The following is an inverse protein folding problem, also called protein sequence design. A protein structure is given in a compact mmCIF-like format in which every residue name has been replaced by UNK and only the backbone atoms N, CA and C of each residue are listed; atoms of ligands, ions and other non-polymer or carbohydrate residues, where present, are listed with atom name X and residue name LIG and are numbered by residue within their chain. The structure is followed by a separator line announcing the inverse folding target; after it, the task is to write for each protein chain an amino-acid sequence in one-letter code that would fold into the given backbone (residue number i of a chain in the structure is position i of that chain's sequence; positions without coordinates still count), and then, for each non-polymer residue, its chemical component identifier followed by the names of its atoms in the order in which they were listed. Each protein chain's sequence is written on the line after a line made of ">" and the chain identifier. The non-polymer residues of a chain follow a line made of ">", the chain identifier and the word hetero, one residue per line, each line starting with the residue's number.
data_IF_084226644910
#
_entry.id   IF_084226644910
#
_cell.length_a   1.000
_cell.length_b   1.000
_cell.length_c   1.000
_cell.angle_alpha   90.00
_cell.angle_beta   90.00
_cell.angle_gamma   90.00
#
_symmetry.space_group_name_H-M   'P 1'
#
loop_
_entity.id
_entity.type
_entity.pdbx_description
1 polymer ?
#
# COMPACT_ATOMS: atom_id res chain seq x y z
N UNK A 1 66.80 29.10 0.76
CA UNK A 1 65.84 28.18 0.04
C UNK A 1 65.09 27.65 0.83
N UNK A 2 63.94 28.28 1.16
CA UNK A 2 62.36 27.84 1.89
C UNK A 2 61.78 26.73 0.69
N UNK A 3 61.62 25.30 0.76
CA UNK A 3 60.93 24.38 0.53
C UNK A 3 59.45 24.82 0.90
N UNK A 4 58.29 25.00 0.66
CA UNK A 4 57.09 24.74 1.11
C UNK A 4 56.61 23.19 0.54
N UNK A 5 56.36 22.44 1.41
CA UNK A 5 55.73 21.87 1.03
C UNK A 5 54.22 21.61 1.02
N UNK A 6 53.36 21.50 0.08
CA UNK A 6 51.69 21.79 -0.11
C UNK A 6 51.35 20.36 0.63
N UNK A 7 50.80 19.76 1.66
CA UNK A 7 50.09 18.74 1.29
C UNK A 7 48.50 19.08 0.71
N UNK A 8 48.57 18.09 -0.44
CA UNK A 8 47.31 17.83 -1.23
C UNK A 8 46.87 16.93 -0.05
N UNK A 9 45.46 17.38 0.85
CA UNK A 9 44.46 16.59 1.18
C UNK A 9 43.45 16.01 0.05
N UNK A 10 43.60 14.74 0.03
CA UNK A 10 42.05 14.19 -1.32
C UNK A 10 41.12 13.38 -0.41
N UNK A 11 40.18 14.00 -0.35
CA UNK A 11 39.03 13.91 0.08
C UNK A 11 37.90 13.09 -0.54
N UNK A 12 38.05 11.92 -0.24
CA UNK A 12 37.36 10.92 -0.52
C UNK A 12 35.71 10.85 -0.19
N UNK A 13 35.01 11.26 -0.86
CA UNK A 13 33.65 11.73 -0.69
C UNK A 13 33.30 9.84 -1.07
N UNK A 14 33.11 9.08 0.09
CA UNK A 14 32.08 7.91 -0.16
C UNK A 14 30.81 8.09 -0.10
N UNK A 15 30.39 8.09 -1.62
CA UNK A 15 29.16 8.44 -2.01
C UNK A 15 28.31 7.11 -1.48
N UNK A 16 28.04 7.16 -0.13
CA UNK A 16 27.05 5.81 0.48
C UNK A 16 25.42 5.82 -0.28
N UNK A 17 25.48 5.10 -1.35
CA UNK A 17 24.21 4.75 -2.58
C UNK A 17 23.27 3.49 -0.89
N UNK A 18 23.09 5.15 -0.14
CA UNK A 18 21.49 4.41 0.60
C UNK A 18 20.58 3.88 -0.51
N UNK A 19 20.44 2.57 -0.86
CA UNK A 19 19.96 1.96 -1.84
C UNK A 19 18.56 1.81 -0.81
N UNK A 20 17.36 2.35 -1.30
CA UNK A 20 16.17 2.28 -0.31
C UNK A 20 15.80 0.67 -0.43
N UNK A 21 15.85 0.12 0.95
CA UNK A 21 15.30 -1.24 0.89
C UNK A 21 14.21 -1.96 0.44
N UNK A 22 14.20 -2.43 -0.65
CA UNK A 22 12.55 -2.48 -1.49
C UNK A 22 11.44 -3.35 -0.44
N UNK A 23 10.62 -2.65 -0.45
CA UNK A 23 9.34 -3.09 0.31
C UNK A 23 8.58 -3.94 -0.23
N UNK A 24 8.71 -4.95 -1.28
CA UNK A 24 8.65 -6.17 -1.53
C UNK A 24 9.81 -7.11 -1.26
N UNK A 25 9.27 -8.43 -1.38
CA UNK A 25 9.96 -9.35 -1.05
C UNK A 25 9.67 -10.85 -2.30
N UNK A 26 10.93 -11.22 -2.69
CA UNK A 26 10.20 -12.28 -3.56
C UNK A 26 10.12 -13.61 -2.93
N UNK A 27 9.16 -14.38 -3.63
CA UNK A 27 9.08 -15.55 -2.78
C UNK A 27 9.83 -16.75 -2.14
N UNK A 28 11.11 -16.75 -3.21
CA UNK A 28 12.21 -17.82 -3.17
C UNK A 28 13.19 -16.80 -2.16
N UNK A 29 13.07 -15.75 -1.79
CA UNK A 29 13.97 -15.03 -0.74
C UNK A 29 13.34 -15.14 0.38
N UNK A 30 12.14 -14.75 0.52
CA UNK A 30 11.18 -14.80 1.30
C UNK A 30 11.15 -16.54 1.94
N UNK A 31 10.94 -17.29 1.19
CA UNK A 31 10.90 -18.74 2.04
C UNK A 31 12.46 -19.04 2.87
N UNK A 32 13.54 -18.56 2.16
CA UNK A 32 14.88 -18.92 2.24
C UNK A 32 14.76 -18.54 4.29
N UNK A 33 14.54 -16.91 4.74
CA UNK A 33 14.70 -16.57 5.98
C UNK A 33 12.68 -16.22 6.37
N UNK A 34 12.09 -16.70 6.40
CA UNK A 34 10.79 -16.86 6.65
C UNK A 34 10.49 -16.24 7.89
N UNK A 35 11.49 -17.11 9.03
CA UNK A 35 11.56 -17.42 10.64
C UNK A 35 11.84 -15.66 10.88
N UNK A 36 12.61 -15.14 10.44
CA UNK A 36 13.11 -13.66 10.47
C UNK A 36 11.95 -12.63 10.30
N UNK A 37 10.36 -13.19 10.00
CA UNK A 37 9.24 -12.74 10.09
C UNK A 37 7.90 -13.06 10.66
N UNK A 38 7.04 -11.98 10.58
CA UNK A 38 5.89 -11.85 11.30
C UNK A 38 4.90 -12.25 9.57
N UNK A 39 4.16 -13.13 9.34
CA UNK A 39 3.98 -12.85 8.14
C UNK A 39 1.93 -13.59 8.11
N UNK A 40 1.56 -12.51 7.47
CA UNK A 40 0.24 -12.34 7.57
C UNK A 40 -0.66 -12.14 6.28
N UNK A 41 -1.68 -13.25 6.47
CA UNK A 41 -2.66 -13.48 5.16
C UNK A 41 -4.10 -12.90 5.20
N UNK A 42 -4.19 -12.41 4.63
CA UNK A 42 -5.24 -11.11 3.89
C UNK A 42 -6.53 -11.77 3.95
N UNK A 43 -6.42 -13.03 3.25
CA UNK A 43 -7.41 -13.91 2.83
C UNK A 43 -8.59 -13.93 3.94
N UNK A 44 -9.61 -14.44 3.58
CA UNK A 44 -11.19 -14.74 4.68
C UNK A 44 -10.51 -16.06 5.45
N UNK A 45 -10.69 -15.66 6.69
CA UNK A 45 -10.68 -16.95 7.56
C UNK A 45 -10.89 -18.57 7.05
N UNK A 46 -12.22 -18.39 6.35
CA UNK A 46 -12.67 -19.75 5.76
C UNK A 46 -11.97 -20.46 5.01
N UNK A 47 -10.88 -19.47 3.71
CA UNK A 47 -9.87 -19.92 3.20
C UNK A 47 -8.27 -20.08 3.51
N UNK A 48 -8.25 -19.43 4.58
CA UNK A 48 -7.02 -19.54 5.19
C UNK A 48 -7.29 -20.89 6.15
N UNK A 49 -8.52 -21.27 6.36
CA UNK A 49 -8.11 -22.57 6.98
C UNK A 49 -8.44 -23.95 6.58
N UNK A 50 -8.72 -23.53 4.77
CA UNK A 50 -8.28 -24.36 4.42
C UNK A 50 -6.82 -24.87 3.89
N UNK A 51 -6.11 -23.92 3.97
CA UNK A 51 -4.21 -23.79 3.64
C UNK A 51 -4.26 -22.56 3.29
N UNK A 52 -2.80 -22.34 4.26
CA UNK A 52 -1.71 -20.82 4.27
C UNK A 52 -0.50 -21.02 4.14
N UNK A 53 0.06 -20.61 3.90
CA UNK A 53 1.97 -20.49 3.91
C UNK A 53 2.25 -20.47 5.73
N UNK A 54 2.89 -21.68 5.40
CA UNK A 54 3.05 -22.34 7.05
C UNK A 54 3.80 -21.42 7.56
N UNK A 55 3.20 -20.69 9.28
CA UNK A 55 3.15 -19.90 10.13
C UNK A 55 2.69 -18.64 10.06
N UNK A 56 1.82 -18.33 8.67
CA UNK A 56 0.85 -17.15 8.73
C UNK A 56 -0.27 -16.94 9.62
N UNK A 57 -0.31 -15.57 10.22
CA UNK A 57 -1.49 -15.13 11.09
C UNK A 57 -2.23 -14.85 10.07
N UNK A 58 -3.55 -15.17 10.26
CA UNK A 58 -4.89 -14.48 9.36
C UNK A 58 -5.34 -12.76 9.85
N UNK A 59 -5.23 -11.98 9.16
CA UNK A 59 -5.34 -10.61 9.04
C UNK A 59 -6.59 -10.30 8.05
N UNK A 60 -7.92 -11.03 7.89
CA UNK A 60 -8.87 -10.74 7.10
C UNK A 60 -8.87 -9.44 6.24
N UNK A 61 -8.81 -8.90 5.07
CA UNK A 61 -8.88 -7.58 4.93
C UNK A 61 -9.99 -6.88 5.11
N UNK A 62 -11.16 -7.52 5.33
CA UNK A 62 -12.15 -6.93 6.28
C UNK A 62 -12.26 -6.40 7.91
N UNK A 63 -10.79 -6.96 8.34
CA UNK A 63 -10.94 -6.32 9.46
C UNK A 63 -10.33 -4.73 9.51
N UNK A 64 -10.02 -4.22 8.12
CA UNK A 64 -9.07 -2.86 8.01
C UNK A 64 -10.08 -1.93 7.60
N UNK A 65 -11.24 -2.24 7.52
CA UNK A 65 -12.83 -1.31 7.28
C UNK A 65 -13.76 -1.12 8.35
N UNK A 66 -13.69 0.33 8.90
CA UNK A 66 -14.61 0.69 9.76
C UNK A 66 -16.10 -0.02 9.33
N UNK A 67 -16.91 0.09 7.91
CA UNK A 67 -18.07 0.19 7.40
C UNK A 67 -17.92 -0.66 6.26
N UNK A 68 -17.08 -1.33 5.34
CA UNK A 68 -17.11 -1.63 3.87
C UNK A 68 -18.35 -0.90 3.35
N UNK A 69 -19.76 -1.32 3.76
CA UNK A 69 -21.17 -0.95 2.86
C UNK A 69 -21.04 0.28 2.78
N UNK A 70 -21.19 1.17 4.04
CA UNK A 70 -21.37 2.55 4.06
C UNK A 70 -19.93 3.35 3.43
N UNK A 71 -18.70 3.17 4.48
CA UNK A 71 -17.59 3.77 3.22
C UNK A 71 -15.96 2.86 3.28
N UNK A 72 -15.32 3.33 2.58
CA UNK A 72 -13.86 2.48 2.98
C UNK A 72 -12.93 3.02 3.73
N UNK A 73 -13.33 3.46 5.23
CA UNK A 73 -12.75 4.25 5.94
C UNK A 73 -11.87 2.86 6.76
N UNK A 74 -10.21 3.44 7.45
CA UNK A 74 -10.15 2.41 7.91
C UNK A 74 -10.45 2.18 8.99
N UNK A 75 -11.08 0.80 9.79
CA UNK A 75 -11.31 0.96 11.07
C UNK A 75 -10.35 1.96 12.33
N UNK A 76 -11.41 1.87 13.24
CA UNK A 76 -10.94 2.99 14.52
C UNK A 76 -9.72 2.66 15.45
N UNK A 77 -8.86 3.16 15.64
CA UNK A 77 -7.14 3.04 16.02
C UNK A 77 -7.36 2.24 17.26
N UNK A 78 -8.80 2.21 18.20
CA UNK A 78 -8.50 0.95 19.25
C UNK A 78 -9.40 -0.22 18.70
N UNK A 79 -10.00 -0.14 18.02
CA UNK A 79 -10.63 -1.81 17.23
C UNK A 79 -8.87 -2.18 16.59
N UNK A 80 -8.54 -1.19 16.13
CA UNK A 80 -7.14 -2.00 14.93
C UNK A 80 -5.97 -2.63 16.03
N UNK A 81 -5.48 -1.51 17.33
CA UNK A 81 -4.70 -1.79 18.63
C UNK A 81 -5.43 -3.27 18.65
N UNK A 82 -6.65 -3.62 19.09
CA UNK A 82 -6.91 -4.80 19.60
C UNK A 82 -6.83 -6.09 18.44
N UNK A 83 -7.11 -5.73 17.69
CA UNK A 83 -6.75 -6.88 16.35
C UNK A 83 -5.26 -6.90 16.47
N UNK A 84 -4.44 -5.76 16.32
CA UNK A 84 -2.93 -6.55 16.29
C UNK A 84 -2.44 -7.05 17.70
N UNK A 85 -2.91 -6.78 18.80
CA UNK A 85 -2.10 -7.50 20.11
C UNK A 85 -2.71 -8.53 20.14
N UNK A 86 -4.21 -9.07 19.36
CA UNK A 86 -4.33 -10.48 19.40
C UNK A 86 -3.53 -11.36 18.49
N UNK A 87 -3.01 -10.39 17.39
CA UNK A 87 -2.69 -11.13 16.52
C UNK A 87 -0.72 -11.12 17.45
N UNK A 88 -0.68 -10.75 18.23
CA UNK A 88 1.00 -10.96 19.23
C UNK A 88 1.58 -9.87 18.22
N UNK A 89 1.27 -9.01 17.15
CA UNK A 89 2.33 -7.99 16.40
C UNK A 89 2.82 -6.98 17.60
N UNK A 90 4.14 -6.43 17.26
CA UNK A 90 4.35 -4.79 17.67
C UNK A 90 4.78 -4.11 16.59
N UNK A 91 5.14 -2.89 16.96
CA UNK A 91 5.07 -2.01 15.81
C UNK A 91 7.20 -2.32 15.50
N UNK A 92 7.57 -2.55 15.94
CA UNK A 92 8.78 -3.08 15.21
C UNK A 92 9.18 -4.04 14.15
N UNK A 93 7.92 -5.36 14.66
CA UNK A 93 8.13 -6.40 13.84
C UNK A 93 8.37 -6.13 12.71
N UNK A 94 9.48 -7.26 11.97
CA UNK A 94 9.44 -7.40 10.42
C UNK A 94 8.30 -8.17 9.59
N UNK A 95 7.40 -7.65 9.43
CA UNK A 95 6.56 -8.17 8.91
C UNK A 95 6.30 -8.44 7.38
N UNK A 96 5.72 -9.35 6.87
CA UNK A 96 5.44 -9.96 5.11
C UNK A 96 3.95 -10.65 4.98
N UNK A 97 3.20 -9.43 4.21
CA UNK A 97 1.75 -9.51 3.84
C UNK A 97 2.12 -10.21 2.50
N UNK A 98 0.85 -11.28 2.32
CA UNK A 98 0.33 -11.44 1.33
C UNK A 98 -1.22 -11.99 1.59
N UNK A 99 -1.53 -12.00 -0.21
CA UNK A 99 -3.40 -12.25 -0.53
C UNK A 99 -3.20 -13.32 -1.45
N UNK A 100 -4.18 -13.82 -1.76
CA UNK A 100 -4.78 -14.61 -2.88
C UNK A 100 -3.84 -14.56 -4.43
N UNK A 101 -3.40 -13.66 -4.39
CA UNK A 101 -2.70 -13.40 -6.10
C UNK A 101 -3.03 -12.31 -6.66
N UNK A 102 -4.25 -11.52 -5.88
CA UNK A 102 -4.68 -10.19 -6.55
C UNK A 102 -3.57 -8.62 -6.61
N UNK A 103 -2.92 -8.71 -5.28
CA UNK A 103 -1.84 -7.89 -4.69
C UNK A 103 -2.85 -6.70 -3.87
N UNK A 104 -4.22 -6.34 -4.34
CA UNK A 104 -4.84 -5.51 -3.95
C UNK A 104 -4.96 -5.70 -2.42
N UNK A 105 -5.22 -6.69 -1.76
CA UNK A 105 -5.73 -6.80 -0.19
C UNK A 105 -4.69 -6.71 0.52
N UNK A 106 -3.08 -7.04 -0.09
CA UNK A 106 -2.05 -7.13 0.30
C UNK A 106 -1.57 -5.27 1.06
N UNK A 107 -1.58 -5.13 -0.48
CA UNK A 107 -1.40 -3.31 -0.73
C UNK A 107 -2.40 -2.60 0.32
N UNK A 108 -3.48 -2.92 0.63
CA UNK A 108 -4.49 -2.22 1.71
C UNK A 108 -3.61 -2.47 2.88
N UNK A 109 -3.53 -3.88 3.15
CA UNK A 109 -3.20 -4.01 4.51
C UNK A 109 -1.91 -3.38 4.97
N UNK A 110 -0.57 -2.85 4.09
CA UNK A 110 0.37 -2.67 3.96
C UNK A 110 0.37 -1.20 4.18
N UNK A 111 -0.74 -0.14 3.53
CA UNK A 111 -0.91 1.19 3.45
C UNK A 111 -1.26 1.01 5.19
N UNK A 112 -2.56 0.51 5.38
CA UNK A 112 -3.04 0.52 6.94
C UNK A 112 -1.86 0.18 8.22
N UNK A 113 -0.99 -1.18 7.77
CA UNK A 113 -0.25 -0.78 9.08
C UNK A 113 1.07 0.06 8.74
N UNK A 114 1.18 0.62 7.71
CA UNK A 114 2.18 2.22 7.95
C UNK A 114 1.47 3.57 8.49
N UNK A 115 0.00 3.70 8.40
CA UNK A 115 -1.31 4.61 8.92
C UNK A 115 -0.87 3.90 10.45
N UNK A 116 -0.99 2.93 10.83
CA UNK A 116 -1.18 2.47 12.08
C UNK A 116 0.41 2.57 12.94
N UNK A 117 1.54 2.83 12.29
CA UNK A 117 2.45 2.90 12.88
C UNK A 117 3.66 1.77 12.81
N UNK A 118 3.30 0.97 12.03
CA UNK A 118 4.54 -0.20 11.14
C UNK A 118 5.36 0.45 10.54
N UNK A 119 6.49 0.56 10.70
CA UNK A 119 7.49 0.96 9.70
C UNK A 119 8.53 -0.11 8.85
N UNK A 120 8.00 -1.85 9.48
CA UNK A 120 9.22 -2.78 8.72
C UNK A 120 8.03 -3.95 8.00
N UNK A 121 7.34 -3.20 7.39
CA UNK A 121 6.50 -4.27 6.38
C UNK A 121 6.78 -4.36 5.24
N UNK A 122 6.44 -5.12 4.13
CA UNK A 122 6.98 -5.77 3.26
C UNK A 122 5.92 -6.46 2.37
N UNK A 123 5.65 -6.17 1.13
CA UNK A 123 4.49 -7.59 0.09
C UNK A 123 5.55 -8.51 -0.20
N UNK A 124 5.10 -9.46 0.25
CA UNK A 124 5.11 -10.87 -0.50
C UNK A 124 4.94 -10.52 -1.97
N UNK A 125 5.67 -10.25 -3.37
CA UNK A 125 5.41 -10.31 -4.51
C UNK A 125 5.15 -11.88 -4.95
N UNK A 126 4.16 -12.60 -4.52
CA UNK A 126 3.35 -13.69 -5.18
C UNK A 126 2.26 -13.69 -3.83
N UNK A 127 1.24 -13.85 -4.71
CA UNK A 127 -0.33 -14.95 -3.82
C UNK A 127 0.22 -15.97 -3.33
N UNK A 128 -1.18 -16.85 -2.58
CA UNK A 128 -0.96 -17.85 -1.92
C UNK A 128 -0.84 -18.87 -2.82
N UNK A 129 -1.64 -19.02 -4.08
CA UNK A 129 -1.36 -19.72 -5.37
C UNK A 129 -0.07 -20.12 -6.20
N UNK A 130 0.99 -18.79 -6.29
CA UNK A 130 1.89 -18.80 -6.93
C UNK A 130 3.07 -19.75 -5.84
N UNK A 131 2.82 -19.32 -4.73
CA UNK A 131 3.25 -19.78 -3.30
C UNK A 131 3.55 -21.65 -3.36
N UNK A 132 1.94 -22.13 -3.58
CA UNK A 132 1.95 -23.42 -3.38
C UNK A 132 1.97 -24.41 -4.80
N UNK A 133 2.10 -23.50 -5.80
CA UNK A 133 2.89 -23.81 -7.37
C UNK A 133 4.05 -24.64 -7.28
N UNK A 134 4.88 -23.55 -6.13
CA UNK A 134 6.28 -23.28 -6.19
C UNK A 134 6.40 -24.61 -5.19
N UNK A 135 5.68 -25.75 -4.67
CA UNK A 135 5.60 -26.47 -3.64
C UNK A 135 6.59 -26.00 -2.30
N UNK A 136 6.54 -24.69 -1.92
CA UNK A 136 6.90 -24.64 -0.37
C UNK A 136 5.75 -24.67 0.57
N UNK A 137 6.25 -24.92 1.68
CA UNK A 137 5.71 -25.21 2.86
C UNK A 137 4.38 -24.73 3.09
N UNK A 138 3.12 -25.27 3.16
CA UNK A 138 2.03 -24.90 3.56
C UNK A 138 1.85 -24.92 4.91
N UNK A 139 0.42 -24.99 5.49
CA UNK A 139 0.07 -25.32 6.76
C UNK A 139 -1.30 -25.30 6.64
N UNK A 140 -2.70 -26.32 7.55
CA UNK A 140 -3.81 -25.75 8.07
C UNK A 140 -3.70 -25.07 9.88
N UNK A 141 -2.19 -25.23 10.16
CA UNK A 141 -2.76 -25.16 11.76
C UNK A 141 -1.97 -23.88 11.60
N UNK A 142 -2.99 -23.23 12.92
CA UNK A 142 -2.83 -21.62 12.89
C UNK A 142 -2.18 -21.73 13.68
N UNK A 143 -0.62 -20.77 13.78
CA UNK A 143 0.37 -20.51 15.09
C UNK A 143 -0.96 -20.16 16.36
N UNK A 144 -0.21 -20.56 17.40
CA UNK A 144 -0.16 -19.92 17.92
C UNK A 144 0.36 -19.12 19.39
N UNK A 145 0.00 -18.10 18.86
CA UNK A 145 0.70 -16.26 19.42
C UNK A 145 0.42 -15.90 20.96
N UNK A 146 0.71 -15.09 21.51
CA UNK A 146 0.68 -14.08 22.84
C UNK A 146 0.46 -13.02 22.35
N UNK A 147 -0.81 -12.13 23.11
CA UNK A 147 -1.37 -10.96 23.36
C UNK A 147 -0.25 -10.17 22.82
N UNK A 148 0.09 -8.83 22.31
CA UNK A 148 1.02 -7.76 22.29
C UNK A 148 0.73 -7.01 23.41
N UNK A 149 1.73 -5.91 23.44
CA UNK A 149 1.00 -5.12 24.23
C UNK A 149 1.31 -3.53 23.46
N UNK A 150 1.08 -3.77 22.11
CA UNK A 150 1.12 -2.97 20.87
C UNK A 150 0.13 -1.72 21.18
N UNK A 151 0.59 -0.66 20.86
CA UNK A 151 0.25 0.83 21.18
C UNK A 151 -0.16 1.68 19.92
N UNK A 152 -1.27 2.25 19.54
CA UNK A 152 -1.45 2.60 18.27
C UNK A 152 -0.77 3.85 17.97
N UNK A 153 0.12 4.10 16.76
CA UNK A 153 0.56 5.57 16.31
C UNK A 153 0.03 6.02 15.12
N UNK A 154 -1.23 7.03 15.12
CA UNK A 154 -1.29 7.19 13.65
C UNK A 154 -0.08 8.32 12.81
N UNK A 155 0.20 7.44 11.48
CA UNK A 155 0.96 8.52 10.62
C UNK A 155 0.29 8.99 9.65
N UNK A 156 -0.43 10.52 10.37
CA UNK A 156 -1.39 11.26 9.48
C UNK A 156 -0.85 11.62 8.23
N UNK A 157 0.94 10.91 7.53
CA UNK A 157 1.67 11.86 6.42
C UNK A 157 0.68 10.24 5.61
N UNK A 158 0.49 9.14 6.24
CA UNK A 158 0.15 7.91 5.36
C UNK A 158 -1.73 8.15 4.40
N UNK A 159 -2.07 8.87 5.66
CA UNK A 159 -3.43 8.94 5.42
C UNK A 159 -4.38 10.21 5.10
N UNK A 160 -4.84 10.55 4.14
CA UNK A 160 -5.64 11.75 3.42
C UNK A 160 -6.82 11.64 3.58
N UNK A 161 -7.87 13.01 4.02
CA UNK A 161 -9.27 12.92 4.56
C UNK A 161 -9.40 13.53 3.30
N UNK A 162 -11.00 13.61 3.01
CA UNK A 162 -11.38 14.46 2.62
C UNK A 162 -11.44 15.62 2.46
N UNK A 163 -11.18 16.24 3.74
CA UNK A 163 -10.73 17.53 3.80
C UNK A 163 -9.34 18.14 2.86
N UNK A 164 -8.39 17.60 3.09
CA UNK A 164 -6.76 17.44 2.78
C UNK A 164 -6.76 17.04 1.13
N UNK A 165 -8.02 16.08 0.88
CA UNK A 165 -7.93 16.45 -0.60
C UNK A 165 -8.40 17.11 -1.50
N UNK A 166 -9.68 18.09 -0.50
CA UNK A 166 -10.71 19.23 -0.87
C UNK A 166 -9.59 20.54 -1.53
N UNK A 167 -8.32 20.64 -0.18
CA UNK A 167 -7.22 21.51 -0.27
C UNK A 167 -6.57 21.26 -1.69
N UNK A 168 -5.93 19.99 -2.13
CA UNK A 168 -5.26 19.51 -2.68
C UNK A 168 -5.85 19.82 -4.35
N UNK A 169 -6.61 19.93 -4.23
CA UNK A 169 -7.88 20.50 -5.82
C UNK A 169 -7.01 21.66 -6.48
N UNK A 170 -6.48 22.76 -5.15
CA UNK A 170 -6.07 24.30 -5.68
C UNK A 170 -4.64 23.97 -5.07
N UNK A 171 -4.21 23.25 -4.29
CA UNK A 171 -2.66 23.20 -4.51
C UNK A 171 -1.92 22.79 -5.26
N UNK A 172 -1.18 23.73 -6.10
CA UNK A 172 -0.06 22.93 -6.97
C UNK A 172 1.30 22.65 -6.58
N UNK A 173 1.25 22.24 -5.42
CA UNK A 173 2.69 21.45 -4.52
C UNK A 173 2.10 20.20 -4.36
N UNK A 174 0.75 19.82 -4.60
CA UNK A 174 -0.14 18.08 -4.25
C UNK A 174 -0.36 17.88 -5.84
N UNK A 175 -0.73 16.92 -5.81
CA UNK A 175 -1.02 16.10 -7.01
C UNK A 175 -2.57 15.12 -6.16
N UNK A 176 -3.32 14.77 -7.08
CA UNK A 176 -4.36 13.75 -7.18
C UNK A 176 -4.14 13.07 -8.08
N UNK A 177 -4.08 11.53 -7.96
CA UNK A 177 -4.42 10.35 -9.06
C UNK A 177 -5.50 9.51 -8.63
N UNK A 178 -6.04 9.82 -9.60
CA UNK A 178 -7.72 8.55 -9.66
C UNK A 178 -6.93 6.80 -9.91
N UNK A 179 -6.88 6.07 -9.02
CA UNK A 179 -6.46 4.99 -9.49
C UNK A 179 -7.46 3.78 -9.59
N UNK A 180 -9.08 4.44 -10.11
CA UNK A 180 -10.41 3.81 -10.92
C UNK A 180 -9.78 3.51 -12.33
N UNK A 181 -10.28 2.03 -12.77
CA UNK A 181 -10.20 2.15 -14.05
C UNK A 181 -11.02 3.29 -14.90
N UNK A 182 -10.37 3.37 -16.25
CA UNK A 182 -10.43 4.80 -16.90
C UNK A 182 -12.31 5.01 -17.28
N UNK A 183 -13.28 3.85 -17.12
CA UNK A 183 -14.41 4.36 -17.57
C UNK A 183 -14.96 5.10 -16.22
N UNK A 184 -14.88 4.44 -15.17
CA UNK A 184 -14.92 5.66 -14.03
C UNK A 184 -14.31 7.01 -14.08
N UNK A 185 -12.94 7.04 -14.36
CA UNK A 185 -12.62 8.61 -14.52
C UNK A 185 -13.08 9.11 -15.20
N UNK A 186 -13.46 8.53 -16.27
CA UNK A 186 -14.46 9.10 -17.54
C UNK A 186 -15.98 9.64 -17.20
N UNK A 187 -16.77 9.01 -16.26
CA UNK A 187 -17.81 9.00 -15.80
C UNK A 187 -18.72 8.49 -16.50
N UNK A 188 -18.51 7.13 -17.20
CA UNK A 188 -19.26 6.18 -17.31
C UNK A 188 -19.89 5.33 -16.53
N UNK A 189 -18.75 5.01 -15.33
CA UNK A 189 -19.58 4.19 -14.89
C UNK A 189 -19.18 4.80 -13.06
N UNK A 190 -20.02 4.21 -11.98
CA UNK A 190 -19.95 5.04 -10.67
C UNK A 190 -20.24 4.05 -9.60
N UNK A 191 -19.50 4.22 -8.77
CA UNK A 191 -19.69 3.22 -7.36
C UNK A 191 -20.35 4.55 -5.96
N UNK A 192 -20.66 5.50 -6.65
CA UNK A 192 -21.29 6.60 -6.06
C UNK A 192 -22.11 7.31 -7.25
N UNK A 193 -23.45 8.32 -6.19
CA UNK A 193 -24.37 8.57 -6.78
C UNK A 193 -23.95 9.90 -7.98
N UNK A 194 -22.81 10.30 -8.04
CA UNK A 194 -22.35 10.96 -8.84
C UNK A 194 -21.43 10.03 -9.88
N UNK A 195 -20.53 10.90 -11.21
CA UNK A 195 -20.06 10.27 -12.09
C UNK A 195 -19.07 11.27 -12.61
N UNK A 196 -18.12 10.65 -12.68
CA UNK A 196 -16.69 11.69 -13.21
C UNK A 196 -15.57 11.35 -11.82
N UNK A 197 -14.64 12.19 -11.89
CA UNK A 197 -13.28 12.15 -10.70
C UNK A 197 -13.20 13.97 -10.63
N UNK A 198 -12.64 13.66 -9.29
CA UNK A 198 -11.97 14.78 -8.34
C UNK A 198 -11.11 15.61 -9.48
N UNK A 199 -11.48 16.84 -9.12
CA UNK A 199 -11.22 17.93 -9.99
C UNK A 199 -8.97 17.89 -9.82
N UNK A 200 -8.62 18.05 -11.11
CA UNK A 200 -7.08 17.81 -10.86
C UNK A 200 -6.64 16.53 -11.09
N UNK A 201 -7.26 15.54 -10.86
CA UNK A 201 -7.24 14.15 -10.60
C UNK A 201 -6.51 13.89 -12.28
N UNK A 202 -5.53 12.88 -11.91
CA UNK A 202 -4.63 11.88 -13.15
C UNK A 202 -4.81 11.36 -13.38
N UNK A 203 -5.82 10.36 -14.51
CA UNK A 203 -5.83 8.58 -13.97
C UNK A 203 -4.93 8.17 -14.34
N UNK A 204 -4.20 7.15 -13.38
CA UNK A 204 -3.36 6.13 -13.19
C UNK A 204 -3.96 4.40 -12.62
N UNK A 205 -4.71 3.94 -13.79
CA UNK A 205 -5.50 3.10 -13.18
C UNK A 205 -4.43 1.85 -12.33
N UNK A 206 -5.14 1.70 -11.27
CA UNK A 206 -4.16 0.43 -10.34
C UNK A 206 -3.77 -0.65 -10.53
N UNK A 207 -4.28 -1.14 -11.95
CA UNK A 207 -3.49 -2.05 -12.79
C UNK A 207 -2.63 -2.03 -13.77
N UNK A 208 -2.40 -0.80 -14.14
CA UNK A 208 -0.94 -0.15 -14.30
C UNK A 208 0.39 -0.67 -13.98
N UNK A 209 0.33 -0.98 -12.42
CA UNK A 209 0.78 -1.18 -11.30
C UNK A 209 1.87 -2.54 -11.04
N UNK A 210 1.16 -3.76 -11.83
CA UNK A 210 0.60 -4.83 -11.70
C UNK A 210 1.17 -5.81 -13.20
N UNK A 211 1.89 -6.63 -13.01
CA UNK A 211 1.51 -7.81 -14.19
C UNK A 211 0.60 -9.27 -13.82
N UNK A 212 0.09 -9.56 -14.82
CA UNK A 212 -1.26 -10.65 -14.17
C UNK A 212 -0.95 -11.20 -15.46
N UNK A 213 -0.95 -12.82 -14.76
CA UNK A 213 -1.07 -14.54 -15.09
C UNK A 213 -1.86 -15.17 -14.87
N UNK A 214 -1.76 -16.32 -15.54
CA UNK A 214 -2.77 -17.07 -14.93
C UNK A 214 -2.42 -17.51 -13.66
N UNK A 215 -0.96 -17.13 -13.13
CA UNK A 215 -1.07 -17.57 -11.30
C UNK A 215 -1.51 -16.73 -10.37
N UNK A 216 -1.36 -15.40 -10.87
CA UNK A 216 -2.11 -13.97 -9.71
C UNK A 216 -1.12 -12.81 -10.66
N UNK A 217 -0.77 -11.77 -10.01
CA UNK A 217 -0.46 -10.71 -10.43
C UNK A 217 0.73 -10.47 -8.96
N UNK A 218 1.98 -9.89 -9.94
CA UNK A 218 3.16 -9.63 -9.34
C UNK A 218 3.20 -8.15 -9.73
N UNK A 219 3.86 -7.21 -8.87
CA UNK A 219 4.17 -6.10 -8.76
C UNK A 219 5.23 -5.79 -10.38
N UNK A 220 5.11 -4.63 -11.01
CA UNK A 220 5.88 -4.94 -11.96
C UNK A 220 7.29 -3.88 -11.33
N UNK A 221 8.18 -4.40 -12.26
CA UNK A 221 10.04 -3.59 -11.89
C UNK A 221 9.83 -2.45 -11.61
N UNK A 222 11.00 -1.88 -11.04
CA UNK A 222 10.96 -0.34 -10.85
C UNK A 222 11.40 0.25 -11.98
N UNK A 223 11.59 -0.03 -12.66
CA UNK A 223 12.06 0.58 -14.05
C UNK A 223 10.53 1.29 -14.75
N UNK A 224 9.62 0.33 -15.10
CA UNK A 224 8.62 -0.34 -15.87
C UNK A 224 7.73 0.77 -14.53
N UNK A 225 7.65 0.56 -12.90
CA UNK A 225 6.90 1.42 -12.36
C UNK A 225 7.03 3.16 -12.55
N UNK A 226 8.30 3.27 -12.68
CA UNK A 226 9.44 4.72 -13.03
C UNK A 226 8.33 5.32 -14.49
N UNK A 227 8.54 4.80 -14.97
CA UNK A 227 7.63 4.91 -16.63
C UNK A 227 6.28 5.23 -16.26
N UNK A 228 5.86 5.02 -15.51
CA UNK A 228 4.40 5.34 -15.44
C UNK A 228 4.07 6.69 -14.07
N UNK A 229 4.76 6.29 -13.63
CA UNK A 229 4.74 8.16 -12.78
C UNK A 229 5.80 9.19 -13.13
N UNK A 230 6.68 8.89 -14.15
CA UNK A 230 7.59 9.91 -14.85
C UNK A 230 7.28 10.99 -14.48
N UNK A 231 6.14 11.37 -14.91
CA UNK A 231 5.45 12.85 -15.11
C UNK A 231 4.94 13.16 -13.87
N UNK A 232 5.12 13.05 -12.97
CA UNK A 232 4.75 13.28 -11.49
C UNK A 232 6.24 13.39 -10.60
N UNK A 233 5.79 14.73 -10.25
CA UNK A 233 7.05 15.84 -9.85
C UNK A 233 7.62 14.80 -8.08
N UNK A 234 8.80 14.32 -7.54
CA UNK A 234 8.84 14.12 -6.33
C UNK A 234 9.29 14.85 -5.65
N UNK A 235 8.77 15.95 -5.54
CA UNK A 235 8.90 16.83 -4.43
C UNK A 235 7.50 17.30 -3.95
N UNK A 236 6.60 17.12 -4.93
CA UNK A 236 5.11 17.24 -4.32
C UNK A 236 4.44 16.21 -3.54
N UNK A 237 3.79 16.48 -2.90
CA UNK A 237 2.92 15.10 -2.18
C UNK A 237 1.63 14.86 -2.60
N UNK A 238 1.85 13.76 -3.22
CA UNK A 238 0.87 12.56 -3.69
C UNK A 238 -0.34 12.15 -3.10
N UNK A 239 -1.78 12.17 -3.67
CA UNK A 239 -2.85 11.86 -2.85
C UNK A 239 -3.42 11.09 -3.89
N UNK A 240 -3.51 9.85 -3.28
CA UNK A 240 -4.24 8.64 -4.20
C UNK A 240 -5.67 8.59 -4.22
N UNK A 241 -6.57 8.08 -4.76
CA UNK A 241 -7.83 7.94 -4.28
C UNK A 241 -8.51 6.30 -5.00
N UNK A 242 -9.39 5.61 -5.08
CA UNK A 242 -9.98 4.90 -5.89
C UNK A 242 -11.40 5.34 -5.68
N UNK A 243 -12.55 3.80 -5.35
CA UNK A 243 -13.72 3.45 -5.20
C UNK A 243 -14.30 3.94 -3.77
N UNK A 244 -13.48 3.16 -2.89
CA UNK A 244 -12.84 2.64 -1.36
C UNK A 244 -11.71 3.19 -0.79
N UNK A 245 -10.60 3.26 -1.24
CA UNK A 245 -9.45 3.51 -0.74
C UNK A 245 -8.60 2.09 -0.74
N UNK A 246 -9.27 0.93 -1.39
CA UNK A 246 -9.12 -0.29 -1.64
C UNK A 246 -7.66 -0.35 -2.55
N UNK A 247 -8.05 -0.51 -3.81
CA UNK A 247 -6.84 -1.16 -5.23
C UNK A 247 -5.85 0.58 -5.17
N UNK A 248 -6.47 1.83 -4.98
CA UNK A 248 -5.24 3.04 -5.00
C UNK A 248 -4.02 2.08 -3.70
N UNK A 249 -4.22 1.66 -3.02
CA UNK A 249 -3.46 1.24 -2.33
C UNK A 249 -2.13 0.23 -2.92
N UNK A 250 -2.20 -0.32 -4.21
CA UNK A 250 -1.60 -0.62 -4.87
C UNK A 250 -0.94 0.50 -5.38
N UNK A 251 -1.18 1.82 -5.87
CA UNK A 251 -0.58 2.93 -6.05
C UNK A 251 0.59 3.37 -5.33
N UNK A 252 -0.15 3.53 -3.86
CA UNK A 252 0.27 3.74 -3.18
C UNK A 252 1.53 3.58 -3.13
N UNK A 253 1.54 1.75 -2.64
CA UNK A 253 2.59 1.14 -2.35
C UNK A 253 4.19 1.60 -3.50
N UNK A 254 3.57 1.11 -4.76
CA UNK A 254 4.32 1.40 -5.88
C UNK A 254 5.35 3.06 -5.88
N UNK A 255 4.43 3.90 -5.59
CA UNK A 255 4.60 5.05 -5.51
C UNK A 255 5.78 5.04 -4.15
N UNK A 256 5.40 4.43 -2.75
CA UNK A 256 6.49 4.65 -1.56
C UNK A 256 7.66 3.49 -1.86
N UNK A 257 7.60 2.32 -2.79
CA UNK A 257 8.69 2.18 -3.47
C UNK A 257 9.58 2.32 -4.40
N UNK A 258 8.59 3.92 -4.85
CA UNK A 258 9.83 4.70 -5.73
C UNK A 258 9.90 5.52 -5.41
N UNK A 259 9.56 5.74 -3.78
CA UNK A 259 10.07 7.14 -2.55
C UNK A 259 9.26 8.41 -2.86
N UNK A 260 8.42 8.29 -3.22
CA UNK A 260 7.42 9.39 -3.27
C UNK A 260 6.89 9.62 -1.79
N UNK A 261 6.56 11.01 -1.58
CA UNK A 261 5.63 11.30 -0.42
C UNK A 261 4.27 11.43 -1.00
N UNK A 262 3.05 10.11 -0.51
CA UNK A 262 2.12 9.70 -1.15
C UNK A 262 1.19 9.69 0.54
N UNK A 263 0.11 9.42 0.40
CA UNK A 263 -1.07 9.34 1.22
C UNK A 263 -2.08 8.88 0.66
N UNK A 264 -2.61 7.97 0.95
CA UNK A 264 -4.52 7.42 0.42
C UNK A 264 -5.28 8.54 0.91
N UNK A 265 -6.31 8.71 0.07
CA UNK A 265 -7.59 9.05 0.51
C UNK A 265 -8.74 7.97 0.63
N UNK A 266 -8.74 7.52 2.05
CA UNK A 266 -9.35 6.33 3.07
C UNK A 266 -10.59 6.46 2.48
N UNK A 267 -11.99 7.05 2.22
CA UNK A 267 -12.88 7.33 2.22
C UNK A 267 -13.15 6.96 0.56
N UNK A 268 -12.17 7.91 -0.10
CA UNK A 268 -12.83 7.49 -1.64
C UNK A 268 -13.28 8.39 -1.98
N UNK A 269 -13.83 7.73 -3.44
CA UNK A 269 -14.98 8.38 -4.27
C UNK A 269 -16.24 8.04 -3.59
N UNK A 270 -16.44 7.44 -3.30
CA UNK A 270 -17.84 6.28 -2.62
C UNK A 270 -17.89 7.82 -1.22
N UNK A 271 -17.17 8.73 -0.19
CA UNK A 271 -17.49 9.76 0.27
C UNK A 271 -17.64 10.99 -0.96
N UNK A 272 -16.32 11.24 -1.90
CA UNK A 272 -16.94 11.99 -2.33
C UNK A 272 -17.57 12.67 -3.50
N UNK A 273 -18.04 11.34 -4.00
CA UNK A 273 -19.17 11.41 -4.70
C UNK A 273 -20.38 11.25 -4.74
N UNK A 274 -20.70 10.85 -3.37
CA UNK A 274 -22.07 10.92 -2.68
C UNK A 274 -22.00 12.66 -1.75
N UNK A 275 -21.33 13.34 -1.56
CA UNK A 275 -21.17 14.72 -1.16
C UNK A 275 -21.67 15.56 -2.45
N UNK A 276 -22.61 16.05 -2.31
CA UNK A 276 -22.64 16.86 -3.44
C UNK A 276 -22.02 18.70 -3.34
N UNK A 277 -21.64 18.76 -2.06
CA UNK A 277 -21.16 19.97 -1.53
C UNK A 277 -19.58 20.27 -2.72
N UNK A 278 -19.22 18.77 -3.26
CA UNK A 278 -17.95 18.65 -3.54
C UNK A 278 -17.60 18.74 -5.05
N UNK A 279 -16.78 20.07 -5.71
CA UNK A 279 -16.97 19.89 -7.31
C UNK A 279 -16.20 18.25 -7.65
N UNK A 280 -17.42 18.05 -9.10
CA UNK A 280 -16.63 16.81 -9.97
C UNK A 280 -16.38 17.47 -11.17
N UNK A 281 -15.87 16.71 -12.05
CA UNK A 281 -15.28 16.88 -13.01
C UNK A 281 -16.19 16.05 -13.44
N UNK A 282 -16.73 15.69 -14.51
CA UNK A 282 -17.77 14.55 -15.53
C UNK A 282 -17.51 14.79 -16.83
N UNK A 283 -16.64 13.94 -17.56
CA UNK A 283 -16.36 14.06 -19.13
C UNK A 283 -17.02 13.53 -20.21
N UNK A 284 -18.20 12.66 -19.14
CA UNK A 284 -19.22 11.98 -20.18
C UNK A 284 -20.47 12.68 -20.22
N UNK A 285 -20.66 13.94 -19.71
CA UNK A 285 -21.40 15.08 -19.67
C UNK A 285 -21.15 16.21 -20.93
#
# INVERSE_FOLDING_TARGET
>A
MRHTLTFFTLFMLLAFNLQATSLRIEAETFNKDKTSYKLLDTRASSVYAQGHIKGALNFPIGLTYENLQLNGKLTDPFTMQNIVQNLGLQANDRIVIYDDGSFFDAARLFWALEVYGFSNVKLLNAGYKQWSDKKFDTSTQTPVVTKSNYVTIIDNNRLATKFATQIATRNPHQVIIDARPDQAYEGKVSSAKRKGHIPKAISIPASHNIDTDNQGAVLKNLSDLADIYKNIDKSKKVIIYCAIGKISATNYFALRELGYNVSNYDASWKEWGNDFKLPVINPSK
#
